data_IF_524123173203
#
_entry.id   IF_524123173203
#
_cell.length_a   1.000
_cell.length_b   1.000
_cell.length_c   1.000
_cell.angle_alpha   90.00
_cell.angle_beta   90.00
_cell.angle_gamma   90.00
#
_symmetry.space_group_name_H-M   'P 1'
#
loop_
_entity.id
_entity.type
_entity.pdbx_description
1 polymer ?
#
# COMPACT_ATOMS: atom_id res chain seq x y z
N UNK A 1 18.27 10.77 3.93
CA UNK A 1 19.15 10.39 5.32
C UNK A 1 18.81 9.33 5.57
N UNK A 2 19.87 8.20 5.61
CA UNK A 2 19.80 6.76 6.31
C UNK A 2 19.60 6.19 7.76
N UNK A 3 18.48 6.28 8.03
CA UNK A 3 17.75 5.48 9.75
C UNK A 3 18.10 4.68 9.99
N UNK A 4 19.38 4.36 10.68
CA UNK A 4 19.81 3.18 11.08
C UNK A 4 18.64 2.60 12.42
N UNK A 5 17.90 1.61 11.85
CA UNK A 5 17.34 0.90 12.91
C UNK A 5 17.66 0.09 13.22
N UNK A 6 18.86 -0.83 13.18
CA UNK A 6 19.96 -1.95 14.09
C UNK A 6 19.49 -2.01 15.27
N UNK A 7 19.36 -1.10 16.03
CA UNK A 7 19.01 -0.88 17.25
C UNK A 7 17.75 -1.76 18.14
N UNK A 8 16.61 -1.09 17.09
CA UNK A 8 15.01 -1.69 17.38
C UNK A 8 14.76 -2.88 17.14
N UNK A 9 15.60 -3.66 16.20
CA UNK A 9 15.67 -5.11 15.84
C UNK A 9 16.52 -5.96 16.70
N UNK A 10 17.52 -5.51 17.52
CA UNK A 10 18.23 -6.19 18.35
C UNK A 10 17.46 -6.93 19.53
N UNK A 11 16.45 -6.94 19.75
CA UNK A 11 15.68 -6.98 20.70
C UNK A 11 14.63 -7.57 20.30
N UNK A 12 14.42 -8.93 20.71
CA UNK A 12 13.76 -10.46 20.65
C UNK A 12 12.26 -10.22 20.95
N UNK A 13 11.68 -8.85 21.00
CA UNK A 13 10.40 -8.70 21.18
C UNK A 13 9.55 -9.07 20.37
N UNK A 14 9.13 -10.48 20.49
CA UNK A 14 7.67 -10.80 19.16
C UNK A 14 6.80 -9.11 18.73
N UNK A 15 6.86 -8.16 19.75
CA UNK A 15 6.09 -7.20 18.96
C UNK A 15 6.92 -6.09 18.86
N UNK A 16 8.38 -5.75 18.65
CA UNK A 16 9.11 -4.86 18.28
C UNK A 16 8.89 -4.81 16.93
N UNK A 17 8.40 -5.07 15.80
CA UNK A 17 7.98 -5.13 14.44
C UNK A 17 7.02 -4.41 14.24
N UNK A 18 6.09 -5.16 14.73
CA UNK A 18 5.03 -4.29 14.07
C UNK A 18 4.22 -3.09 14.95
N UNK A 19 5.30 -2.34 16.09
CA UNK A 19 5.23 -0.93 16.35
C UNK A 19 6.55 -0.44 15.54
N UNK A 20 7.49 -1.00 15.06
CA UNK A 20 8.02 -0.43 13.83
C UNK A 20 7.48 -0.17 12.49
N UNK A 21 6.56 -0.79 12.25
CA UNK A 21 5.07 -0.65 10.92
C UNK A 21 4.64 0.30 11.54
N UNK A 22 3.85 0.72 12.50
CA UNK A 22 3.28 2.05 13.01
C UNK A 22 4.12 2.79 13.37
N UNK A 23 5.19 3.37 12.95
CA UNK A 23 5.89 4.21 13.46
C UNK A 23 5.99 5.23 12.63
N UNK A 24 5.30 6.46 12.35
CA UNK A 24 4.62 7.72 11.45
C UNK A 24 5.64 8.29 10.94
N UNK A 25 6.68 8.54 11.63
CA UNK A 25 8.33 9.55 11.32
C UNK A 25 8.56 8.45 10.16
N UNK A 26 8.80 8.56 8.68
CA UNK A 26 9.59 7.75 7.99
C UNK A 26 9.11 6.12 7.57
N UNK A 27 7.52 5.91 7.80
CA UNK A 27 6.98 4.89 7.79
C UNK A 27 7.12 4.55 6.12
N UNK A 28 7.29 3.24 5.87
CA UNK A 28 7.14 2.81 4.77
C UNK A 28 5.78 2.98 4.18
N UNK A 29 4.91 2.97 4.78
CA UNK A 29 3.46 3.14 4.29
C UNK A 29 3.38 4.55 3.85
N UNK A 30 4.01 5.73 3.51
CA UNK A 30 4.09 6.79 2.85
C UNK A 30 5.07 6.43 1.55
N UNK A 31 5.82 5.69 1.54
CA UNK A 31 6.43 5.43 0.05
C UNK A 31 5.44 4.56 -0.55
N UNK A 32 4.81 3.56 0.04
CA UNK A 32 3.77 2.44 -0.35
C UNK A 32 2.44 3.32 -0.92
N UNK A 33 2.09 4.76 -0.16
CA UNK A 33 0.73 4.98 -0.54
C UNK A 33 0.90 5.52 -1.94
N UNK A 34 1.96 5.75 -2.69
CA UNK A 34 1.71 6.40 -3.82
C UNK A 34 1.68 5.39 -5.10
N UNK A 35 2.23 4.65 -4.64
CA UNK A 35 2.78 3.31 -5.62
C UNK A 35 1.16 2.22 -5.22
N UNK A 36 0.23 1.96 -4.60
CA UNK A 36 -0.41 1.77 -3.93
C UNK A 36 -1.84 2.39 -4.95
N UNK A 37 -2.07 3.80 -4.58
CA UNK A 37 -2.75 5.01 -5.08
C UNK A 37 -2.71 4.68 -6.69
N UNK A 38 -1.22 4.41 -7.52
CA UNK A 38 -1.51 4.15 -8.82
C UNK A 38 -1.71 3.17 -9.29
N UNK A 39 -1.30 1.77 -8.27
CA UNK A 39 -2.32 0.60 -8.64
C UNK A 39 -3.78 0.87 -8.71
N UNK A 40 -4.43 1.34 -8.06
CA UNK A 40 -5.96 1.39 -7.47
C UNK A 40 -6.63 2.05 -8.67
N UNK A 41 -5.89 3.21 -9.04
CA UNK A 41 -6.21 4.22 -10.29
C UNK A 41 -6.20 3.40 -11.53
N UNK A 42 -5.22 2.38 -11.93
CA UNK A 42 -5.30 1.59 -13.07
C UNK A 42 -5.66 0.58 -13.24
N UNK A 43 -6.37 -0.22 -11.51
CA UNK A 43 -7.30 -1.16 -11.43
C UNK A 43 -8.85 -0.28 -11.49
N UNK A 44 -9.05 0.77 -11.08
CA UNK A 44 -10.46 1.26 -11.31
C UNK A 44 -10.65 1.80 -12.97
N UNK A 45 -9.79 2.07 -13.05
CA UNK A 45 -10.09 2.40 -14.59
C UNK A 45 -10.23 1.18 -15.53
N UNK A 46 -9.01 0.33 -15.79
CA UNK A 46 -9.84 -1.51 -16.23
C UNK A 46 -11.25 -1.68 -15.47
N UNK A 47 -11.23 -1.89 -14.28
CA UNK A 47 -12.85 -1.80 -14.07
C UNK A 47 -14.06 -1.43 -14.74
N UNK A 48 -13.70 0.39 -14.59
CA UNK A 48 -14.50 0.83 -15.54
C UNK A 48 -14.75 0.44 -17.08
N UNK A 49 -13.64 0.41 -17.57
CA UNK A 49 -13.29 0.14 -19.18
C UNK A 49 -14.13 -1.49 -19.10
N UNK A 50 -14.25 -2.32 -18.37
CA UNK A 50 -15.03 -3.58 -17.99
C UNK A 50 -16.51 -3.31 -17.92
N UNK A 51 -16.78 -2.49 -16.85
CA UNK A 51 -18.30 -2.23 -16.74
C UNK A 51 -18.91 -1.50 -17.68
N UNK A 52 -18.09 -0.28 -18.25
CA UNK A 52 -18.91 0.23 -19.25
C UNK A 52 -18.71 -0.83 -20.67
N UNK A 53 -17.54 -1.62 -21.11
CA UNK A 53 -17.98 -2.60 -22.55
C UNK A 53 -18.77 -3.22 -22.10
N UNK A 54 -18.99 -3.92 -20.91
CA UNK A 54 -19.88 -5.03 -20.58
C UNK A 54 -21.36 -4.62 -20.06
N UNK A 55 -21.26 -3.49 -19.54
CA UNK A 55 -22.81 -3.02 -18.90
C UNK A 55 -23.29 -2.56 -20.41
N UNK A 56 -22.81 -2.51 -21.23
CA UNK A 56 -23.84 -1.77 -22.65
C UNK A 56 -24.43 -3.61 -23.15
N UNK A 57 -23.78 -4.38 -22.42
CA UNK A 57 -24.11 -5.53 -23.52
C UNK A 57 -25.23 -6.72 -22.33
N UNK A 58 -24.91 -6.14 -20.83
CA UNK A 58 -25.53 -6.79 -19.95
C UNK A 58 -27.06 -6.36 -19.28
N UNK A 59 -26.96 -5.01 -20.39
CA UNK A 59 -28.75 -4.15 -20.96
C UNK A 59 -29.61 -4.73 -21.79
N UNK A 60 -28.90 -5.57 -22.33
CA UNK A 60 -29.78 -6.14 -23.45
C UNK A 60 -30.48 -7.54 -23.29
#
# INVERSE_FOLDING_TARGET
MTVSYQYDVASSTSGGFTRLLFKWKGSLYKLIYRELLLFLLIFAAVKCIYLFALGNEAQG
#
